data_IF_607944198058
#
_entry.id   IF_607944198058
#
_cell.length_a   1.000
_cell.length_b   1.000
_cell.length_c   1.000
_cell.angle_alpha   90.00
_cell.angle_beta   90.00
_cell.angle_gamma   90.00
#
_symmetry.space_group_name_H-M   'P 1'
#
loop_
_entity.id
_entity.type
_entity.pdbx_description
1 polymer ?
#
# COMPACT_ATOMS: atom_id res chain seq x y z
N UNK A 1 -5.26 27.07 -26.28
CA UNK A 1 -5.00 25.54 -26.26
C UNK A 1 -4.45 24.95 -24.89
N UNK A 2 -5.17 24.85 -24.23
CA UNK A 2 -5.25 23.65 -22.94
C UNK A 2 -4.30 23.08 -23.48
N UNK A 3 -3.17 22.59 -22.38
CA UNK A 3 -2.72 21.48 -22.62
C UNK A 3 -3.65 20.08 -22.02
N UNK A 4 -4.90 20.19 -22.63
CA UNK A 4 -5.68 18.97 -22.42
C UNK A 4 -5.20 17.46 -22.09
N UNK A 5 -4.72 17.17 -21.03
CA UNK A 5 -3.33 16.22 -20.46
C UNK A 5 -4.41 14.98 -21.15
N UNK A 6 -4.13 14.39 -22.60
CA UNK A 6 -4.70 13.79 -22.95
C UNK A 6 -4.88 12.30 -21.65
N UNK A 7 -6.37 11.77 -22.21
CA UNK A 7 -6.63 10.97 -21.05
C UNK A 7 -6.24 9.58 -21.37
N UNK A 8 -4.79 9.24 -21.55
CA UNK A 8 -4.01 7.82 -21.49
C UNK A 8 -4.09 7.27 -19.74
N UNK A 9 -5.10 7.35 -18.74
CA UNK A 9 -4.91 6.60 -17.82
C UNK A 9 -5.02 5.52 -17.90
N UNK A 10 -5.42 4.86 -18.86
CA UNK A 10 -5.49 3.35 -19.49
C UNK A 10 -3.90 3.03 -19.87
N UNK A 11 -3.02 3.29 -19.08
CA UNK A 11 -1.76 2.58 -19.63
C UNK A 11 -1.89 1.19 -18.64
N UNK A 12 -2.33 0.31 -19.39
CA UNK A 12 -2.02 -1.34 -18.75
C UNK A 12 -0.60 -1.48 -17.98
N UNK A 13 0.65 -1.13 -18.62
CA UNK A 13 1.71 -1.02 -17.84
C UNK A 13 1.64 -0.61 -16.46
N UNK A 14 1.64 0.69 -16.35
CA UNK A 14 1.29 1.64 -14.95
C UNK A 14 0.48 0.92 -14.00
N UNK A 15 -0.44 0.45 -14.85
CA UNK A 15 -1.62 -0.32 -14.03
C UNK A 15 -1.48 -1.80 -13.06
N UNK A 16 -1.10 -2.60 -14.08
CA UNK A 16 0.02 -3.85 -13.56
C UNK A 16 0.84 -3.85 -12.72
N UNK A 17 1.73 -2.72 -12.50
CA UNK A 17 3.05 -2.32 -12.01
C UNK A 17 2.20 -2.00 -11.06
N UNK A 18 1.17 -0.95 -10.72
CA UNK A 18 0.73 -0.62 -9.04
C UNK A 18 0.22 -1.78 -8.45
N UNK A 19 -0.63 -2.77 -9.51
CA UNK A 19 -1.55 -3.95 -8.92
C UNK A 19 -0.48 -4.54 -7.98
N UNK A 20 0.79 -4.97 -9.00
CA UNK A 20 1.83 -6.07 -8.51
C UNK A 20 2.50 -5.85 -7.48
N UNK A 21 2.72 -4.10 -6.94
CA UNK A 21 3.50 -3.77 -5.99
C UNK A 21 2.30 -3.70 -4.85
N UNK A 22 1.50 -3.42 -4.58
CA UNK A 22 0.20 -3.42 -4.13
C UNK A 22 0.05 -5.03 -3.26
N UNK A 23 0.09 -6.12 -4.18
CA UNK A 23 -0.04 -7.43 -3.92
C UNK A 23 1.13 -7.48 -2.97
N UNK A 24 2.49 -7.62 -3.52
CA UNK A 24 3.92 -7.84 -2.94
C UNK A 24 3.92 -7.27 -1.59
N UNK A 25 2.85 -5.89 -1.38
CA UNK A 25 3.30 -5.13 -0.15
C UNK A 25 2.13 -6.21 0.43
N UNK A 26 0.85 -6.34 0.48
CA UNK A 26 -0.31 -7.43 0.99
C UNK A 26 0.51 -8.59 1.43
N UNK A 27 0.89 -9.35 0.33
CA UNK A 27 1.69 -10.48 0.80
C UNK A 27 2.93 -10.90 1.65
N UNK A 28 3.11 -9.40 1.83
CA UNK A 28 4.69 -9.48 2.94
C UNK A 28 3.51 -9.14 4.23
N UNK A 29 2.97 -8.33 4.10
CA UNK A 29 1.84 -8.08 5.64
C UNK A 29 1.53 -9.41 5.95
N UNK A 30 0.53 -10.04 4.88
CA UNK A 30 0.19 -11.63 5.28
C UNK A 30 1.08 -12.32 6.13
N UNK A 31 2.56 -12.52 5.31
CA UNK A 31 3.58 -13.19 5.65
C UNK A 31 3.65 -12.74 7.51
N UNK A 32 3.89 -11.52 7.73
CA UNK A 32 4.40 -10.64 8.91
C UNK A 32 3.02 -11.01 9.78
N UNK A 33 1.89 -11.45 9.89
CA UNK A 33 0.60 -11.44 10.16
C UNK A 33 0.91 -12.94 10.49
N UNK A 34 1.44 -13.96 9.67
CA UNK A 34 1.73 -15.15 10.12
C UNK A 34 2.86 -15.81 10.73
N UNK A 35 3.69 -15.24 10.60
CA UNK A 35 4.64 -14.92 11.92
C UNK A 35 4.36 -14.46 13.27
N UNK A 36 3.29 -13.35 13.05
CA UNK A 36 3.17 -13.02 14.30
C UNK A 36 1.96 -14.16 15.36
N UNK A 37 1.26 -14.72 14.07
CA UNK A 37 0.56 -15.79 14.96
C UNK A 37 0.87 -17.14 15.21
N UNK A 38 1.92 -17.28 14.41
CA UNK A 38 3.46 -18.50 14.84
C UNK A 38 3.83 -18.50 15.92
N UNK A 39 4.52 -17.28 16.21
CA UNK A 39 5.64 -17.36 17.11
C UNK A 39 5.32 -16.43 18.62
N UNK A 40 4.31 -15.25 18.51
CA UNK A 40 3.71 -15.19 19.75
C UNK A 40 2.55 -13.95 19.66
N UNK A 41 1.21 -14.57 19.35
CA UNK A 41 0.18 -13.42 19.69
C UNK A 41 -0.05 -12.52 20.87
N UNK A 42 0.62 -12.78 21.86
CA UNK A 42 0.25 -12.23 23.24
C UNK A 42 1.46 -10.63 23.44
N UNK A 43 1.79 -10.52 22.10
CA UNK A 43 2.90 -9.48 22.14
C UNK A 43 2.64 -8.28 21.03
N UNK A 44 2.15 -7.23 22.27
CA UNK A 44 1.43 -6.08 21.23
C UNK A 44 2.71 -5.43 20.85
N UNK A 45 4.07 -5.64 20.50
CA UNK A 45 4.70 -4.87 19.91
C UNK A 45 4.92 -5.42 18.66
N UNK A 46 4.63 -6.81 18.41
CA UNK A 46 4.51 -7.75 16.91
C UNK A 46 3.51 -7.49 16.36
N UNK A 47 2.21 -6.77 16.77
CA UNK A 47 0.72 -6.34 16.69
C UNK A 47 0.97 -5.40 15.76
N UNK A 48 2.13 -4.45 15.67
CA UNK A 48 2.42 -3.53 15.12
C UNK A 48 3.00 -3.55 14.10
N UNK A 49 3.43 -4.84 13.49
CA UNK A 49 4.39 -5.02 12.29
C UNK A 49 3.38 -4.95 11.00
N UNK A 50 2.42 -5.11 10.86
CA UNK A 50 1.70 -5.40 10.10
C UNK A 50 0.98 -4.39 9.36
N UNK A 51 0.87 -3.02 10.06
CA UNK A 51 -0.07 -1.80 9.90
C UNK A 51 1.16 -0.84 9.57
N UNK A 52 3.23 -1.05 10.07
CA UNK A 52 4.06 -0.56 9.62
C UNK A 52 4.08 -0.84 8.40
N UNK A 53 4.39 -2.09 7.83
CA UNK A 53 4.11 -2.65 6.30
C UNK A 53 3.38 -1.68 5.39
N UNK A 54 2.21 -2.08 5.63
CA UNK A 54 1.25 -1.27 4.86
C UNK A 54 1.19 0.19 4.77
N UNK A 55 2.14 1.21 5.72
CA UNK A 55 2.35 2.40 6.16
C UNK A 55 3.47 2.83 5.05
N UNK A 56 3.82 2.11 4.99
CA UNK A 56 5.56 2.08 4.46
C UNK A 56 5.47 1.57 2.93
N UNK A 57 4.39 0.56 2.60
CA UNK A 57 3.88 0.13 1.17
C UNK A 57 3.15 1.36 0.67
N UNK A 58 2.14 2.06 1.47
CA UNK A 58 1.23 3.47 1.07
C UNK A 58 2.41 4.87 1.16
N UNK A 59 2.95 4.77 1.69
CA UNK A 59 4.47 5.91 1.06
C UNK A 59 5.19 5.86 0.15
N UNK A 60 5.70 4.07 0.27
CA UNK A 60 6.30 3.87 -1.09
C UNK A 60 5.46 4.20 -2.76
N UNK A 61 4.29 3.94 -2.64
CA UNK A 61 3.18 4.47 -4.03
C UNK A 61 3.16 5.55 -3.61
N UNK A 62 2.94 6.26 -2.36
CA UNK A 62 3.25 8.26 -2.65
C UNK A 62 4.39 8.78 -3.19
N UNK A 63 5.42 7.88 -3.16
CA UNK A 63 6.84 8.77 -3.56
C UNK A 63 6.92 7.98 -5.14
N UNK A 64 6.41 6.81 -5.46
CA UNK A 64 6.11 7.05 -7.06
C UNK A 64 4.93 7.49 -8.08
N UNK A 65 3.91 8.34 -7.00
CA UNK A 65 2.89 9.04 -7.41
C UNK A 65 3.69 10.31 -7.54
N UNK A 66 4.54 10.96 -7.12
CA UNK A 66 5.56 12.38 -7.26
C UNK A 66 6.36 11.77 -8.46
N UNK A 67 7.39 10.45 -8.27
CA UNK A 67 8.10 10.08 -9.65
C UNK A 67 7.37 10.42 -10.82
N UNK A 68 6.16 9.57 -10.99
CA UNK A 68 5.52 9.08 -12.20
C UNK A 68 5.26 10.56 -12.64
N UNK A 69 4.38 11.45 -11.68
CA UNK A 69 3.84 13.02 -11.93
C UNK A 69 5.10 13.68 -12.81
N UNK A 70 6.07 13.63 -12.12
CA UNK A 70 7.26 14.13 -12.51
C UNK A 70 8.01 14.43 -14.07
N UNK A 71 7.34 12.41 -14.18
CA UNK A 71 8.38 12.20 -15.69
C UNK A 71 7.24 12.53 -16.53
N UNK A 72 6.02 12.92 -16.15
CA UNK A 72 4.24 13.25 -16.99
C UNK A 72 3.77 11.72 -17.06
N UNK A 73 3.61 10.79 -16.65
CA UNK A 73 2.64 9.61 -16.86
C UNK A 73 1.89 9.68 -15.72
N UNK A 74 0.82 8.46 -15.74
CA UNK A 74 -0.53 8.22 -15.62
C UNK A 74 -0.01 8.12 -13.38
N UNK A 75 -0.11 9.12 -13.05
CA UNK A 75 0.30 9.40 -11.64
C UNK A 75 -1.18 8.94 -10.82
N UNK A 76 -2.45 8.85 -11.00
CA UNK A 76 -3.49 9.03 -10.07
C UNK A 76 -3.72 7.63 -9.60
N UNK A 77 -3.27 6.33 -10.64
CA UNK A 77 -3.34 4.99 -10.27
C UNK A 77 -2.31 5.10 -9.11
N UNK A 78 -1.32 4.90 -9.25
CA UNK A 78 -0.22 4.86 -7.58
C UNK A 78 -0.39 5.86 -6.39
N UNK A 79 -1.76 6.97 -7.06
CA UNK A 79 -2.12 7.45 -5.61
C UNK A 79 -3.34 6.79 -5.23
N UNK A 80 -3.94 6.12 -6.04
CA UNK A 80 -4.97 5.09 -5.39
C UNK A 80 -4.44 4.01 -4.82
N UNK A 81 -3.27 3.04 -5.41
CA UNK A 81 -2.80 2.03 -4.45
C UNK A 81 -2.18 3.27 -2.69
N UNK A 82 -1.77 4.21 -3.16
CA UNK A 82 -1.06 4.61 -1.99
C UNK A 82 -2.23 4.29 -0.64
N UNK A 83 -3.38 4.84 -1.28
CA UNK A 83 -4.89 5.25 -0.37
C UNK A 83 -5.42 4.28 0.37
N UNK A 84 -4.94 2.70 -1.00
CA UNK A 84 -5.85 1.41 -0.89
C UNK A 84 -5.15 1.12 0.35
N UNK A 85 -3.54 0.57 0.67
CA UNK A 85 -2.99 0.79 1.23
C UNK A 85 -2.83 1.17 2.91
N UNK A 86 -3.11 2.55 2.68
CA UNK A 86 -3.10 3.64 3.78
C UNK A 86 -4.92 3.27 4.23
N UNK A 87 -5.64 2.68 4.18
CA UNK A 87 -7.08 2.18 4.33
C UNK A 87 -6.85 0.47 4.76
N UNK A 88 -6.22 -0.05 4.00
CA UNK A 88 -5.87 -1.28 4.53
C UNK A 88 -5.16 -0.75 6.26
N UNK A 89 -3.99 -0.21 6.42
CA UNK A 89 -2.93 0.27 7.50
C UNK A 89 -3.93 0.18 8.86
N UNK A 90 -4.89 1.25 8.46
CA UNK A 90 -6.35 2.29 9.16
C UNK A 90 -7.22 0.76 9.61
N UNK A 91 -7.58 0.20 8.92
CA UNK A 91 -8.47 -0.83 9.09
C UNK A 91 -7.86 -1.70 10.15
N UNK A 92 -6.50 -2.37 10.02
CA UNK A 92 -5.72 -2.95 10.86
C UNK A 92 -5.94 -2.82 12.04
N UNK A 93 -5.70 -1.36 12.45
CA UNK A 93 -5.29 -0.32 13.58
C UNK A 93 -6.55 -0.28 14.41
N UNK A 94 -7.41 -0.70 13.77
CA UNK A 94 -9.08 -0.56 14.57
C UNK A 94 -9.27 -1.75 14.78
N UNK A 95 -8.95 -2.81 14.46
CA UNK A 95 -8.99 -4.14 15.16
C UNK A 95 -8.80 -4.57 16.90
N UNK A 96 -9.35 -4.71 17.34
CA UNK A 96 -8.79 -5.20 18.54
C UNK A 96 -8.02 -6.11 18.70
N UNK A 97 -6.93 -5.90 19.69
CA UNK A 97 -5.85 -6.40 19.88
C UNK A 97 -6.28 -6.99 21.23
N UNK A 98 -6.84 -8.43 21.01
CA UNK A 98 -7.56 -9.50 22.41
C UNK A 98 -5.63 -9.76 23.13
N UNK A 99 -5.82 -9.19 23.69
CA UNK A 99 -4.67 -9.56 24.70
C UNK A 99 -5.82 -10.36 25.87
N UNK A 100 -6.00 -11.28 26.47
CA UNK A 100 -6.38 -11.97 27.00
C UNK A 100 -5.78 -12.29 28.34
#
# INVERSE_FOLDING_TARGET
>A
MTNDVEKRWNDRTVYRAAVTYDLAVIAAAFGWLIIYLVIDPSNSVWAIGVPALLLLGGLGAFVQTYRVWKRGGGWPVWQGAGWFLFILMLLTLSLPVTAD
#
